data_IF_796552429662
#
_entry.id   IF_796552429662
#
_cell.length_a   1.000
_cell.length_b   1.000
_cell.length_c   1.000
_cell.angle_alpha   90.00
_cell.angle_beta   90.00
_cell.angle_gamma   90.00
#
_symmetry.space_group_name_H-M   'P 1'
#
loop_
_entity.id
_entity.type
_entity.pdbx_description
1 polymer ?
#
# COMPACT_ATOMS: atom_id res chain seq x y z
N UNK A 1 -5.92 31.00 -33.90
CA UNK A 1 -5.73 30.64 -32.69
C UNK A 1 -4.89 31.73 -31.97
N UNK A 2 -5.57 32.59 -31.22
CA UNK A 2 -4.27 33.43 -30.16
C UNK A 2 -4.37 33.11 -28.62
N UNK A 3 -3.17 32.44 -28.56
CA UNK A 3 -3.01 31.40 -27.42
C UNK A 3 -2.63 32.89 -26.04
N UNK A 4 -2.77 33.77 -26.37
CA UNK A 4 -3.05 34.45 -25.25
C UNK A 4 -4.21 34.78 -24.96
N UNK A 5 -5.32 35.06 -26.04
CA UNK A 5 -6.89 35.10 -25.64
C UNK A 5 -7.01 33.65 -24.74
N UNK A 6 -6.71 32.94 -25.48
CA UNK A 6 -7.13 31.48 -25.04
C UNK A 6 -6.49 30.88 -23.64
N UNK A 7 -5.42 31.60 -23.15
CA UNK A 7 -4.77 31.51 -21.77
C UNK A 7 -5.59 32.04 -20.97
N UNK A 8 -5.52 33.80 -21.15
CA UNK A 8 -6.49 34.57 -20.16
C UNK A 8 -7.71 34.01 -20.13
N UNK A 9 -8.21 33.72 -21.11
CA UNK A 9 -9.78 32.15 -21.08
C UNK A 9 -9.82 31.79 -19.84
N UNK A 10 -8.26 30.56 -19.84
CA UNK A 10 -8.27 29.51 -19.41
C UNK A 10 -8.17 29.99 -17.69
N UNK A 11 -7.20 31.45 -17.49
CA UNK A 11 -7.54 31.51 -16.36
C UNK A 11 -8.55 32.03 -15.53
N UNK A 12 -9.36 32.82 -16.49
CA UNK A 12 -10.61 33.11 -15.79
C UNK A 12 -11.42 32.24 -15.82
N UNK A 13 -11.89 31.38 -16.70
CA UNK A 13 -12.32 30.10 -16.35
C UNK A 13 -12.40 28.96 -14.84
N UNK A 14 -10.61 28.75 -14.72
CA UNK A 14 -10.43 27.91 -13.37
C UNK A 14 -10.51 29.05 -12.39
N UNK A 15 -10.67 30.13 -12.22
CA UNK A 15 -10.92 31.11 -11.54
C UNK A 15 -12.85 31.34 -10.67
N UNK A 16 -13.61 30.46 -12.20
CA UNK A 16 -14.81 30.69 -11.93
C UNK A 16 -14.86 29.79 -11.27
N UNK A 17 -14.11 28.18 -11.96
CA UNK A 17 -14.35 26.92 -10.94
C UNK A 17 -13.95 26.81 -9.39
N UNK A 18 -12.72 27.12 -8.97
CA UNK A 18 -12.49 27.21 -7.44
C UNK A 18 -13.39 27.97 -7.11
N UNK A 19 -14.04 28.52 -7.23
CA UNK A 19 -15.44 29.71 -6.73
C UNK A 19 -16.51 28.38 -6.38
N UNK A 20 -17.15 27.70 -7.47
CA UNK A 20 -18.01 26.92 -7.12
C UNK A 20 -17.42 25.97 -6.31
N UNK A 21 -16.37 25.56 -6.46
CA UNK A 21 -15.85 23.98 -5.41
C UNK A 21 -15.70 25.26 -3.82
N UNK A 22 -16.39 26.37 -3.81
CA UNK A 22 -15.84 27.12 -2.39
C UNK A 22 -17.66 26.31 -1.36
N UNK A 23 -18.64 25.98 -2.60
CA UNK A 23 -19.62 25.37 -2.20
C UNK A 23 -19.94 24.24 -1.93
N UNK A 24 -18.47 23.62 -2.26
CA UNK A 24 -18.81 21.81 -2.43
C UNK A 24 -18.05 21.04 -0.98
N UNK A 25 -18.83 20.49 -0.80
CA UNK A 25 -17.86 19.52 0.38
C UNK A 25 -16.98 18.91 -0.39
N UNK A 26 -15.62 19.51 0.16
CA UNK A 26 -14.42 19.04 -0.45
C UNK A 26 -13.55 18.16 0.24
N UNK A 27 -12.71 17.23 0.07
CA UNK A 27 -11.69 16.38 0.79
C UNK A 27 -10.68 17.31 1.32
N UNK A 28 -10.23 17.18 2.63
CA UNK A 28 -8.88 17.63 2.80
C UNK A 28 -7.74 17.92 1.89
N UNK A 29 -7.83 16.71 1.10
CA UNK A 29 -6.90 16.95 -0.03
C UNK A 29 -6.88 17.92 -1.37
N UNK A 30 -8.21 17.26 -1.57
CA UNK A 30 -9.45 18.43 -2.57
C UNK A 30 -8.79 20.27 -2.34
N UNK A 31 -9.15 20.51 -0.80
CA UNK A 31 -9.23 22.01 -0.59
C UNK A 31 -7.41 22.43 -0.34
N UNK A 32 -6.32 21.48 0.09
CA UNK A 32 -4.66 21.72 0.08
C UNK A 32 -5.09 22.26 -1.31
N UNK A 33 -4.97 21.25 -2.66
CA UNK A 33 -5.26 21.22 -3.89
C UNK A 33 -5.58 22.88 -4.36
N UNK A 34 -6.81 22.90 -4.15
CA UNK A 34 -7.79 24.22 -4.28
C UNK A 34 -7.06 25.16 -3.48
N UNK A 35 -6.19 25.69 -2.54
CA UNK A 35 -5.62 26.83 -2.06
C UNK A 35 -4.24 26.59 -2.80
N UNK A 36 -3.49 25.74 -3.49
CA UNK A 36 -2.39 25.57 -3.97
C UNK A 36 -2.68 26.42 -5.42
N UNK A 37 -3.45 26.07 -6.21
CA UNK A 37 -3.94 26.39 -7.27
C UNK A 37 -4.32 28.25 -7.29
N UNK A 38 -4.94 28.31 -5.89
CA UNK A 38 -5.90 29.79 -5.78
C UNK A 38 -3.98 30.71 -5.90
N UNK A 39 -3.06 30.31 -4.62
CA UNK A 39 -2.01 30.71 -4.46
C UNK A 39 -1.21 31.14 -6.04
N UNK A 40 -0.97 30.11 -6.72
CA UNK A 40 -0.36 30.43 -8.07
C UNK A 40 -1.10 31.38 -8.90
N UNK A 41 -2.56 31.19 -9.18
CA UNK A 41 -3.23 32.16 -9.66
C UNK A 41 -3.06 33.62 -9.56
N UNK A 42 -3.20 33.99 -7.92
CA UNK A 42 -2.89 34.96 -7.03
C UNK A 42 -1.03 35.42 -7.70
N UNK A 43 -0.36 34.61 -7.56
CA UNK A 43 0.91 35.32 -8.15
C UNK A 43 1.33 35.51 -9.54
N UNK A 44 0.42 34.83 -10.40
CA UNK A 44 0.21 34.91 -11.66
C UNK A 44 -0.38 36.18 -12.59
N UNK A 45 -1.32 37.12 -11.29
CA UNK A 45 -1.95 38.01 -11.85
C UNK A 45 -1.39 39.28 -10.74
N UNK A 46 -0.62 39.26 -9.69
CA UNK A 46 0.42 40.33 -8.91
C UNK A 46 1.38 40.67 -10.00
N UNK A 47 1.82 40.43 -10.91
CA UNK A 47 3.06 40.62 -12.02
C UNK A 47 2.24 41.71 -12.55
N UNK A 48 2.70 43.01 -12.16
CA UNK A 48 2.10 44.10 -13.25
C UNK A 48 3.07 44.22 -14.51
N UNK A 49 4.32 43.55 -14.88
CA UNK A 49 5.03 43.65 -16.25
C UNK A 49 5.70 42.28 -16.32
N UNK A 50 5.34 41.27 -16.93
CA UNK A 50 5.56 40.08 -17.37
C UNK A 50 5.33 39.53 -18.73
N UNK A 51 4.47 40.00 -19.83
CA UNK A 51 4.31 39.68 -20.77
C UNK A 51 5.34 39.16 -21.93
N UNK A 52 6.61 39.13 -21.39
CA UNK A 52 7.79 38.77 -22.00
C UNK A 52 8.73 37.54 -21.60
N UNK A 53 7.87 36.81 -20.71
CA UNK A 53 8.73 35.50 -20.13
C UNK A 53 7.72 33.83 -20.49
N UNK A 54 6.89 34.01 -20.85
CA UNK A 54 5.91 33.29 -21.87
C UNK A 54 5.97 32.95 -23.36
N UNK A 55 7.34 34.26 -23.77
CA UNK A 55 8.34 33.97 -25.07
C UNK A 55 9.57 33.33 -25.65
N UNK A 56 9.58 32.52 -24.52
CA UNK A 56 10.89 31.96 -24.14
C UNK A 56 10.87 30.38 -23.88
N UNK A 57 9.72 29.89 -23.47
CA UNK A 57 9.62 28.67 -23.96
C UNK A 57 8.96 27.90 -25.06
N UNK A 58 9.17 28.69 -26.37
CA UNK A 58 9.29 27.81 -27.89
C UNK A 58 9.80 27.58 -28.73
N UNK A 59 10.97 28.39 -28.48
CA UNK A 59 12.34 28.22 -28.82
C UNK A 59 13.61 27.96 -28.43
N UNK A 60 13.77 26.58 -28.14
CA UNK A 60 14.75 25.82 -28.06
C UNK A 60 14.52 24.50 -28.35
N UNK A 61 14.74 24.03 -30.26
CA UNK A 61 15.01 22.89 -30.52
C UNK A 61 16.20 23.05 -31.33
N UNK A 62 16.94 22.53 -31.49
CA UNK A 62 18.27 22.18 -32.28
C UNK A 62 19.51 22.72 -31.27
N UNK A 63 20.47 21.84 -31.48
CA UNK A 63 22.02 21.92 -31.34
C UNK A 63 22.87 22.47 -29.80
N UNK A 64 23.37 21.79 -29.69
CA UNK A 64 25.20 22.19 -29.07
C UNK A 64 25.16 21.60 -27.59
N UNK A 65 25.94 20.89 -27.35
CA UNK A 65 26.96 20.79 -25.98
C UNK A 65 27.45 21.77 -25.01
N UNK A 66 27.64 21.57 -23.99
CA UNK A 66 27.73 22.11 -22.79
C UNK A 66 27.33 23.23 -21.87
N UNK A 67 27.00 22.35 -20.78
CA UNK A 67 26.93 22.93 -19.36
C UNK A 67 26.66 22.06 -18.55
N UNK A 68 27.44 21.16 -17.89
CA UNK A 68 27.85 19.92 -17.10
C UNK A 68 28.84 21.45 -16.22
N UNK A 69 28.68 21.26 -15.16
CA UNK A 69 29.61 21.97 -13.85
C UNK A 69 29.36 23.49 -13.20
N UNK A 70 28.24 23.47 -12.86
CA UNK A 70 28.41 24.97 -11.68
C UNK A 70 27.08 24.60 -10.27
N UNK A 71 27.54 23.35 -9.37
CA UNK A 71 26.98 23.25 -8.13
C UNK A 71 27.58 22.73 -7.03
N UNK A 72 28.69 22.08 -7.28
CA UNK A 72 29.26 20.98 -5.71
C UNK A 72 30.36 21.80 -5.78
N UNK A 73 30.20 22.92 -4.62
CA UNK A 73 30.96 23.15 -3.86
C UNK A 73 30.62 23.84 -2.39
N UNK A 74 29.97 23.34 -1.55
CA UNK A 74 29.80 23.70 -0.22
C UNK A 74 29.69 22.41 0.52
N UNK A 75 30.81 22.21 1.14
CA UNK A 75 31.48 21.91 2.68
C UNK A 75 32.84 21.48 2.60
N UNK A 76 33.35 22.23 3.12
CA UNK A 76 34.85 22.64 3.72
C UNK A 76 34.53 21.29 4.96
N UNK A 77 35.76 20.46 5.05
CA UNK A 77 36.50 20.24 6.11
C UNK A 77 37.62 20.66 6.61
N UNK A 78 37.95 20.83 7.78
CA UNK A 78 39.36 21.33 8.55
C UNK A 78 39.97 19.52 8.82
N UNK A 79 41.11 19.44 8.52
CA UNK A 79 41.95 18.63 8.52
C UNK A 79 43.01 19.17 9.41
N UNK A 80 43.61 18.41 10.45
CA UNK A 80 44.45 18.56 11.37
C UNK A 80 44.74 17.38 12.26
N UNK A 81 45.81 16.01 12.52
CA UNK A 81 47.15 15.86 11.73
C UNK A 81 47.60 15.14 12.92
N UNK A 82 47.81 13.87 12.83
CA UNK A 82 49.28 13.23 12.88
C UNK A 82 49.28 12.33 14.30
N UNK A 83 49.23 10.90 14.75
CA UNK A 83 50.26 10.17 14.79
C UNK A 83 49.96 9.07 15.65
N UNK A 84 50.94 7.89 14.66
CA UNK A 84 50.66 6.77 14.59
C UNK A 84 51.50 6.40 16.22
N UNK A 85 50.27 4.77 16.81
CA UNK A 85 50.77 4.59 18.29
C UNK A 85 49.86 3.53 18.40
N UNK A 86 50.94 2.40 17.95
CA UNK A 86 50.76 0.86 18.87
C UNK A 86 49.93 0.95 19.49
N UNK A 87 49.17 -0.50 19.80
CA UNK A 87 48.48 -1.57 20.19
C UNK A 87 48.93 -1.20 22.21
N UNK A 88 48.40 -1.89 22.85
CA UNK A 88 47.33 -3.21 22.71
C UNK A 88 45.81 -3.58 22.99
N UNK A 89 45.06 -4.40 22.54
CA UNK A 89 44.00 -5.59 22.85
C UNK A 89 44.10 -5.32 24.86
N UNK A 90 43.23 -5.45 25.71
CA UNK A 90 42.86 -5.71 26.76
C UNK A 90 41.41 -6.68 26.89
N UNK A 91 42.08 -8.36 26.36
CA UNK A 91 41.51 -9.30 27.14
C UNK A 91 40.58 -9.16 28.35
N UNK A 92 39.57 -9.53 28.74
CA UNK A 92 39.36 -9.74 30.27
C UNK A 92 38.85 -11.33 30.12
N UNK A 93 39.62 -12.05 31.15
CA UNK A 93 39.41 -13.72 31.18
C UNK A 93 38.20 -13.96 31.96
N UNK A 94 37.94 -15.01 31.10
CA UNK A 94 37.38 -16.49 31.70
C UNK A 94 37.67 -16.94 33.34
N UNK A 95 37.06 -17.68 34.57
CA UNK A 95 37.40 -18.46 34.89
C UNK A 95 37.27 -19.57 34.50
N UNK A 96 37.72 -20.88 34.71
CA UNK A 96 37.86 -21.87 34.43
C UNK A 96 37.53 -23.22 35.87
N UNK A 97 37.51 -23.92 35.64
CA UNK A 97 36.45 -24.89 36.19
C UNK A 97 36.86 -26.39 37.33
N UNK A 98 35.81 -26.61 37.78
CA UNK A 98 36.17 -27.98 38.98
C UNK A 98 34.70 -28.46 38.78
N UNK A 99 34.15 -29.31 38.38
CA UNK A 99 34.13 -30.89 38.59
C UNK A 99 32.95 -31.15 40.13
N UNK A 100 32.02 -31.85 39.84
CA UNK A 100 31.56 -33.15 40.59
C UNK A 100 30.15 -33.99 39.98
N UNK A 101 30.58 -34.88 39.07
CA UNK A 101 30.12 -36.27 38.92
C UNK A 101 28.30 -36.49 38.94
N UNK A 102 27.69 -37.20 38.40
CA UNK A 102 26.52 -38.27 38.67
C UNK A 102 25.11 -37.99 38.30
N UNK A 103 24.73 -38.65 36.92
CA UNK A 103 23.47 -39.20 36.93
C UNK A 103 23.25 -40.50 37.57
N UNK A 104 22.30 -41.21 38.07
CA UNK A 104 20.86 -41.19 36.82
C UNK A 104 19.35 -41.39 38.22
N UNK A 105 18.69 -41.45 37.44
CA UNK A 105 17.38 -42.34 37.66
C UNK A 105 15.97 -42.33 37.55
N UNK A 106 15.23 -42.67 36.46
CA UNK A 106 13.91 -43.10 36.37
C UNK A 106 13.34 -43.51 36.95
N UNK A 107 11.39 -43.76 37.07
CA UNK A 107 10.35 -42.89 37.28
C UNK A 107 9.34 -43.55 38.60
N UNK A 108 8.14 -43.29 38.80
CA UNK A 108 7.10 -44.27 38.20
C UNK A 108 5.66 -43.25 37.93
N UNK A 109 4.76 -43.93 37.01
CA UNK A 109 2.96 -43.67 37.84
C UNK A 109 2.70 -42.69 37.06
N UNK A 110 1.74 -42.84 36.14
CA UNK A 110 -0.01 -43.09 35.59
C UNK A 110 -0.19 -44.21 36.61
N UNK A 111 -1.98 -43.91 36.79
CA UNK A 111 -2.68 -44.24 35.80
C UNK A 111 -4.20 -43.79 36.31
N UNK A 112 -4.96 -43.02 35.08
CA UNK A 112 -6.42 -44.09 35.37
C UNK A 112 -6.82 -43.78 33.41
N UNK A 113 -7.00 -45.19 33.30
CA UNK A 113 -8.35 -45.41 32.45
C UNK A 113 -9.84 -45.45 32.81
N UNK A 114 -10.20 -44.36 31.66
CA UNK A 114 -11.76 -44.14 32.08
C UNK A 114 -12.56 -43.08 30.68
N UNK A 115 -13.54 -43.86 30.11
CA UNK A 115 -14.88 -43.79 29.34
C UNK A 115 -14.77 -42.58 28.13
N UNK A 116 -14.23 -42.64 26.83
CA UNK A 116 -14.76 -43.20 25.85
C UNK A 116 -16.53 -42.70 25.93
N UNK A 117 -17.06 -41.65 25.24
CA UNK A 117 -18.10 -41.33 24.83
C UNK A 117 -18.35 -40.74 23.65
N UNK A 118 -18.60 -41.70 22.88
CA UNK A 118 -18.46 -41.12 21.25
C UNK A 118 -19.94 -39.92 21.01
N UNK A 119 -19.74 -39.20 20.82
CA UNK A 119 -21.11 -38.65 20.16
C UNK A 119 -21.76 -38.68 18.76
N UNK A 120 -22.44 -39.94 18.64
CA UNK A 120 -23.26 -40.59 17.19
C UNK A 120 -23.26 -39.39 16.23
N UNK A 121 -22.89 -39.19 14.99
CA UNK A 121 -23.61 -38.28 13.96
C UNK A 121 -25.03 -38.40 13.69
N UNK A 122 -25.49 -37.46 13.50
CA UNK A 122 -26.91 -37.33 12.91
C UNK A 122 -26.94 -37.78 11.25
N UNK A 123 -27.51 -38.79 11.27
CA UNK A 123 -28.09 -39.76 9.54
C UNK A 123 -29.00 -38.86 9.26
N UNK A 124 -29.18 -38.61 8.13
CA UNK A 124 -30.69 -37.98 7.50
C UNK A 124 -31.71 -39.23 7.32
N UNK A 125 -32.55 -39.67 7.61
CA UNK A 125 -33.57 -40.23 7.10
C UNK A 125 -34.90 -39.76 6.39
N UNK A 126 -35.08 -40.18 5.14
CA UNK A 126 -36.17 -39.88 3.98
C UNK A 126 -35.70 -39.78 2.72
N UNK A 127 -36.33 -40.99 1.93
CA UNK A 127 -36.19 -40.71 0.03
C UNK A 127 -37.51 -40.03 -0.46
N UNK A 128 -37.18 -40.51 -1.80
CA UNK A 128 -38.07 -39.04 -2.50
C UNK A 128 -39.44 -39.92 -3.35
N UNK A 129 -40.13 -38.80 -3.28
CA UNK A 129 -41.50 -39.12 -3.94
C UNK A 129 -41.81 -38.00 -5.27
N UNK A 130 -41.54 -38.55 -6.61
CA UNK A 130 -41.92 -37.70 -7.32
C UNK A 130 -43.30 -37.60 -7.74
N UNK A 131 -43.66 -36.74 -8.15
CA UNK A 131 -45.21 -35.93 -8.13
C UNK A 131 -45.61 -35.37 -9.79
N UNK A 132 -45.89 -35.63 -10.42
CA UNK A 132 -46.28 -35.10 -11.64
C UNK A 132 -47.86 -34.84 -11.72
N UNK A 133 -47.97 -33.44 -12.75
CA UNK A 133 -48.98 -33.15 -13.32
C UNK A 133 -49.48 -32.06 -12.48
N UNK A 134 -49.51 -30.52 -12.28
CA UNK A 134 -50.34 -29.40 -12.17
C UNK A 134 -50.63 -28.80 -13.10
N UNK A 135 -52.01 -29.25 -13.79
CA UNK A 135 -52.27 -28.65 -15.09
C UNK A 135 -52.42 -26.99 -14.80
N UNK A 136 -52.55 -26.23 -15.81
CA UNK A 136 -53.00 -24.75 -15.78
C UNK A 136 -52.97 -24.21 -17.27
N UNK A 137 -54.12 -23.95 -17.95
CA UNK A 137 -54.28 -23.66 -19.55
C UNK A 137 -53.47 -22.29 -19.69
N UNK A 138 -52.92 -22.39 -20.83
CA UNK A 138 -52.63 -21.69 -21.64
C UNK A 138 -53.91 -19.99 -21.91
N UNK A 139 -53.65 -19.49 -21.57
CA UNK A 139 -54.23 -17.51 -21.82
C UNK A 139 -53.73 -16.80 -22.30
N UNK A 140 -53.92 -16.84 -23.37
CA UNK A 140 -53.20 -15.24 -24.68
C UNK A 140 -53.68 -14.06 -23.87
N UNK A 141 -52.50 -13.27 -23.58
CA UNK A 141 -52.97 -11.68 -22.77
C UNK A 141 -51.85 -10.87 -24.05
N UNK A 142 -52.65 -10.73 -25.42
CA UNK A 142 -52.26 -9.68 -26.21
C UNK A 142 -53.22 -8.48 -25.63
N UNK A 143 -52.80 -7.49 -25.39
CA UNK A 143 -53.13 -5.67 -25.29
C UNK A 143 -51.59 -5.11 -25.04
N UNK A 144 -51.21 -4.38 -26.49
CA UNK A 144 -50.58 -3.19 -26.31
C UNK A 144 -50.68 -2.49 -24.74
N UNK A 145 -49.64 -2.13 -23.97
CA UNK A 145 -49.85 0.14 -23.94
C UNK A 145 -48.24 -0.02 -23.18
N UNK A 146 -47.15 0.45 -23.81
CA UNK A 146 -46.38 1.74 -23.54
C UNK A 146 -45.70 1.44 -22.53
N UNK A 147 -43.92 2.00 -22.44
CA UNK A 147 -42.97 1.85 -21.75
C UNK A 147 -42.55 1.25 -20.58
N UNK A 148 -41.74 -0.01 -20.92
CA UNK A 148 -40.43 -0.05 -20.23
C UNK A 148 -39.71 -1.02 -20.66
N UNK A 149 -39.14 -0.80 -22.08
CA UNK A 149 -37.88 -1.71 -22.83
C UNK A 149 -36.85 -0.75 -23.07
N UNK A 150 -35.32 -0.76 -22.67
CA UNK A 150 -34.17 0.20 -22.49
C UNK A 150 -33.22 0.35 -21.49
N UNK A 151 -33.40 -0.14 -19.86
CA UNK A 151 -32.57 0.22 -19.32
C UNK A 151 -31.70 -1.53 -18.71
N UNK A 152 -31.12 -2.08 -19.77
CA UNK A 152 -30.09 -3.24 -19.32
C UNK A 152 -28.88 -3.10 -20.39
N UNK A 153 -28.47 -1.82 -21.13
CA UNK A 153 -26.93 -1.75 -20.94
C UNK A 153 -26.07 -0.71 -20.80
N UNK A 154 -26.05 -0.10 -19.25
CA UNK A 154 -25.18 1.04 -18.70
C UNK A 154 -24.87 1.08 -17.58
N UNK A 155 -24.05 -0.21 -17.60
CA UNK A 155 -22.94 -0.42 -15.67
C UNK A 155 -21.46 -0.75 -16.54
N UNK A 156 -21.22 -1.42 -18.01
CA UNK A 156 -19.83 -1.69 -18.75
C UNK A 156 -19.00 -0.19 -18.71
N UNK A 157 -19.58 1.05 -18.84
CA UNK A 157 -18.64 1.85 -19.41
C UNK A 157 -17.81 2.88 -17.97
N UNK A 158 -18.42 2.18 -16.77
CA UNK A 158 -17.40 3.09 -15.89
C UNK A 158 -15.89 2.54 -15.73
N UNK A 159 -15.63 0.96 -16.04
CA UNK A 159 -14.21 0.32 -16.00
C UNK A 159 -13.44 0.66 -16.97
N UNK A 160 -14.11 1.13 -18.83
CA UNK A 160 -13.25 1.67 -19.28
C UNK A 160 -12.12 2.27 -19.71
N UNK A 161 -12.37 3.90 -18.77
CA UNK A 161 -11.52 4.53 -18.20
C UNK A 161 -10.78 4.63 -17.44
N UNK A 162 -10.82 3.61 -16.58
CA UNK A 162 -10.36 3.45 -15.26
C UNK A 162 -9.04 2.58 -16.27
N UNK A 163 -8.90 1.68 -16.51
CA UNK A 163 -8.52 0.88 -17.49
C UNK A 163 -6.92 1.20 -18.43
N UNK A 164 -8.15 1.96 -19.57
CA UNK A 164 -7.18 2.81 -20.29
C UNK A 164 -6.04 3.84 -19.50
N UNK A 165 -6.81 4.52 -18.27
CA UNK A 165 -5.52 5.13 -16.97
C UNK A 165 -4.65 3.98 -17.08
N UNK A 166 -4.76 2.94 -16.73
CA UNK A 166 -3.90 2.27 -16.35
C UNK A 166 -2.92 1.40 -17.16
N UNK A 167 -3.13 1.69 -18.41
CA UNK A 167 -2.26 1.38 -20.08
C UNK A 167 -1.42 2.54 -20.06
N UNK A 168 -1.57 3.56 -20.00
CA UNK A 168 -0.56 4.87 -20.58
C UNK A 168 0.49 5.37 -19.20
N UNK A 169 1.52 5.29 -19.58
CA UNK A 169 2.66 5.09 -18.81
C UNK A 169 2.70 6.85 -18.25
N UNK A 170 2.60 7.79 -19.13
CA UNK A 170 2.26 9.18 -18.80
C UNK A 170 1.39 9.60 -18.58
N UNK A 171 0.64 9.16 -17.89
CA UNK A 171 -1.17 10.08 -17.60
C UNK A 171 -1.13 9.00 -16.29
N UNK A 172 -0.60 8.26 -15.45
CA UNK A 172 -0.25 8.20 -14.28
C UNK A 172 0.28 9.02 -13.05
N UNK A 173 -0.69 9.48 -12.17
CA UNK A 173 -0.42 9.97 -10.78
C UNK A 173 0.81 8.70 -10.58
N UNK A 174 1.93 9.33 -10.20
CA UNK A 174 2.75 8.49 -9.61
C UNK A 174 2.70 7.76 -8.77
N UNK A 175 2.31 6.24 -8.64
CA UNK A 175 1.72 5.11 -7.90
C UNK A 175 1.86 5.67 -6.24
N UNK A 176 0.39 6.07 -5.81
CA UNK A 176 1.20 6.56 -4.82
C UNK A 176 0.90 5.85 -3.37
N UNK A 177 0.18 4.34 -3.96
CA UNK A 177 0.63 3.60 -3.29
C UNK A 177 0.94 2.06 -4.22
N UNK A 178 1.57 0.87 -4.20
CA UNK A 178 1.42 0.07 -4.84
C UNK A 178 1.02 -0.99 -4.21
N UNK A 179 0.75 -1.70 -2.99
CA UNK A 179 -0.57 -2.36 -2.61
C UNK A 179 -0.92 -1.44 -1.31
N UNK A 180 -2.15 -2.44 -0.68
CA UNK A 180 -2.70 -1.69 0.72
C UNK A 180 -3.96 -2.93 1.36
N UNK A 181 -3.52 -3.24 2.45
CA UNK A 181 -4.48 -4.43 3.07
C UNK A 181 -4.19 -4.50 4.18
N UNK A 182 -5.36 -4.93 4.85
CA UNK A 182 -5.25 -5.15 6.93
C UNK A 182 -4.54 -6.72 7.06
N UNK A 183 -3.42 -6.94 7.19
CA UNK A 183 -2.23 -8.24 7.38
C UNK A 183 -2.47 -7.59 9.23
N UNK A 184 -1.92 -9.28 9.58
CA UNK A 184 -1.46 -9.45 11.03
C UNK A 184 0.14 -9.06 11.11
N UNK A 185 0.29 -7.98 12.63
CA UNK A 185 2.04 -7.92 12.70
C UNK A 185 2.43 -8.42 13.96
N UNK A 186 3.20 -9.22 13.86
CA UNK A 186 4.08 -10.08 14.96
C UNK A 186 4.23 -8.88 15.94
N UNK A 187 4.11 -8.63 17.48
CA UNK A 187 4.89 -7.96 18.28
C UNK A 187 5.77 -8.74 19.12
N UNK A 188 6.93 -8.31 19.91
CA UNK A 188 7.86 -9.06 20.56
C UNK A 188 7.44 -10.15 21.31
N UNK A 189 5.71 -10.11 22.30
CA UNK A 189 5.20 -11.39 22.82
C UNK A 189 4.99 -12.41 22.11
N UNK A 190 4.90 -12.27 20.39
CA UNK A 190 4.48 -13.74 20.14
C UNK A 190 2.33 -12.71 19.73
N UNK A 191 2.12 -12.05 20.18
CA UNK A 191 1.02 -11.58 19.70
C UNK A 191 0.91 -10.93 18.65
N UNK A 192 -0.28 -11.00 17.84
CA UNK A 192 -0.45 -10.39 16.24
C UNK A 192 -1.81 -9.48 16.40
N UNK A 193 -1.76 -8.96 15.96
CA UNK A 193 -2.62 -7.31 16.03
C UNK A 193 -2.84 -7.58 14.42
N UNK A 194 -4.26 -7.39 14.23
CA UNK A 194 -4.56 -6.72 12.63
C UNK A 194 -4.59 -5.08 12.51
N UNK A 195 -3.78 -4.64 11.36
CA UNK A 195 -3.40 -3.30 11.60
C UNK A 195 -3.53 -3.39 9.79
N UNK A 196 -3.60 -1.68 9.08
CA UNK A 196 -3.46 -1.79 7.91
C UNK A 196 -2.26 -1.29 7.62
N UNK A 197 -1.51 -2.43 6.92
CA UNK A 197 -0.46 -1.81 5.62
C UNK A 197 -0.71 -0.98 4.44
N UNK A 198 0.22 -0.37 4.33
CA UNK A 198 0.56 0.27 2.59
C UNK A 198 1.65 0.24 2.19
N UNK A 199 2.10 -0.21 0.99
CA UNK A 199 3.36 -0.19 0.38
C UNK A 199 3.53 1.37 -0.64
N UNK A 200 4.43 2.36 -0.22
CA UNK A 200 3.88 3.64 -1.22
C UNK A 200 5.69 4.23 -1.22
N UNK A 201 6.07 4.15 -2.55
CA UNK A 201 7.49 4.44 -2.93
C UNK A 201 8.31 2.73 -2.44
N UNK A 202 8.96 3.61 -1.70
CA UNK A 202 9.77 2.33 -0.64
C UNK A 202 9.74 2.64 0.51
N UNK A 203 8.58 2.85 0.82
CA UNK A 203 8.16 2.99 2.30
C UNK A 203 6.72 1.68 2.80
N UNK A 204 7.14 0.84 3.77
CA UNK A 204 5.94 0.08 4.06
C UNK A 204 5.35 0.80 5.59
N UNK A 205 4.47 1.57 5.22
CA UNK A 205 3.69 1.99 6.19
C UNK A 205 2.39 1.20 6.86
N UNK A 206 2.32 1.49 8.10
CA UNK A 206 1.39 0.59 9.27
C UNK A 206 0.90 1.52 10.16
N UNK A 207 -1.05 1.41 9.88
CA UNK A 207 -1.96 2.05 10.67
C UNK A 207 -2.46 1.16 11.37
N UNK A 208 -3.40 1.87 12.38
CA UNK A 208 -4.02 0.90 13.28
C UNK A 208 -5.38 1.00 12.66
N UNK A 209 -6.10 1.73 11.93
CA UNK A 209 -6.95 2.02 10.96
C UNK A 209 -7.11 2.75 9.50
N UNK A 210 -7.96 2.45 8.96
CA UNK A 210 -8.30 3.46 7.48
C UNK A 210 -8.48 5.01 8.15
N UNK A 211 -8.60 5.59 9.13
CA UNK A 211 -9.21 6.73 9.50
C UNK A 211 -7.88 7.65 9.90
N UNK A 212 -7.11 6.59 10.48
CA UNK A 212 -5.71 7.25 11.28
C UNK A 212 -4.82 8.20 10.20
N UNK A 213 -4.79 9.35 10.49
CA UNK A 213 -3.80 10.50 9.72
C UNK A 213 -2.12 10.30 9.50
N UNK A 214 -1.80 9.36 10.80
CA UNK A 214 -0.12 8.95 11.21
C UNK A 214 -0.23 7.42 11.53
N UNK A 215 1.66 7.16 10.93
CA UNK A 215 1.39 6.03 11.13
C UNK A 215 2.21 5.70 12.07
N UNK A 216 2.14 3.98 12.74
CA UNK A 216 2.22 3.59 13.46
C UNK A 216 3.67 2.90 13.19
N UNK A 217 3.92 2.60 11.97
CA UNK A 217 5.65 2.40 11.86
C UNK A 217 5.79 2.87 10.21
N UNK A 218 6.84 3.80 10.23
CA UNK A 218 7.62 3.42 8.87
C UNK A 218 8.72 2.74 8.77
N UNK A 219 8.32 1.84 7.71
CA UNK A 219 9.88 1.14 7.67
C UNK A 219 10.34 1.63 6.13
N UNK A 220 11.53 1.61 6.25
CA UNK A 220 12.56 1.71 4.84
C UNK A 220 12.87 0.80 3.95
N UNK A 221 11.92 0.07 2.97
CA UNK A 221 12.48 -1.57 2.36
C UNK A 221 13.60 -0.86 1.27
N UNK A 222 14.21 -0.28 1.21
CA UNK A 222 15.50 0.18 0.04
C UNK A 222 16.37 -1.13 1.26
N UNK A 223 16.91 -1.47 0.46
CA UNK A 223 18.44 -2.80 0.82
C UNK A 223 17.34 -3.86 1.99
N UNK A 224 16.04 -3.86 1.77
CA UNK A 224 15.80 -5.01 2.71
C UNK A 224 15.23 -6.38 2.04
N UNK A 225 15.17 -7.48 2.80
CA UNK A 225 15.42 -9.01 2.41
C UNK A 225 13.92 -9.18 2.92
N UNK A 226 13.05 -9.85 2.28
CA UNK A 226 11.36 -10.32 2.52
C UNK A 226 11.80 -12.21 2.57
N UNK A 227 11.31 -12.66 3.86
CA UNK A 227 11.80 -14.47 3.74
C UNK A 227 10.09 -14.89 4.14
N UNK A 228 9.72 -15.43 3.57
CA UNK A 228 8.34 -16.39 3.63
C UNK A 228 8.74 -17.55 4.45
N UNK A 229 7.58 -17.64 5.03
CA UNK A 229 6.90 -19.02 5.82
C UNK A 229 6.27 -19.88 5.78
N UNK A 230 6.03 -20.48 6.00
CA UNK A 230 5.07 -21.48 6.19
C UNK A 230 5.29 -22.29 7.31
N UNK A 231 3.97 -21.98 8.06
CA UNK A 231 3.89 -22.92 9.44
C UNK A 231 2.23 -24.05 9.61
N UNK A 232 2.56 -24.76 9.80
CA UNK A 232 1.02 -25.97 9.66
C UNK A 232 1.13 -25.42 11.67
N UNK A 233 -0.11 -25.60 11.48
CA UNK A 233 -1.06 -25.96 12.77
C UNK A 233 -0.84 -24.26 13.75
N UNK A 234 -0.81 -23.28 13.04
CA UNK A 234 -0.82 -22.10 13.75
C UNK A 234 -1.84 -21.23 13.34
N UNK A 235 -2.38 -20.61 13.93
CA UNK A 235 -4.29 -19.78 13.08
C UNK A 235 -3.41 -18.55 12.24
N UNK A 236 -1.92 -17.96 12.30
CA UNK A 236 -1.49 -17.60 11.16
C UNK A 236 -0.15 -18.20 10.55
N UNK A 237 -0.55 -19.08 9.39
CA UNK A 237 0.02 -19.92 8.83
C UNK A 237 1.26 -19.63 7.89
N UNK A 238 0.84 -18.18 7.32
CA UNK A 238 1.48 -17.54 6.20
C UNK A 238 2.30 -16.54 7.06
N UNK A 239 3.28 -16.56 6.94
CA UNK A 239 4.27 -15.32 7.79
C UNK A 239 5.16 -14.72 6.70
N UNK A 240 5.11 -13.21 6.37
CA UNK A 240 6.43 -12.66 5.53
C UNK A 240 7.64 -12.00 6.58
N UNK A 241 8.85 -12.78 6.87
CA UNK A 241 9.64 -11.68 7.54
C UNK A 241 10.75 -10.70 6.74
N UNK A 242 10.46 -9.34 6.97
CA UNK A 242 10.87 -8.07 6.62
C UNK A 242 11.91 -7.85 7.09
N UNK A 243 13.17 -7.59 6.68
CA UNK A 243 14.49 -7.58 7.81
C UNK A 243 15.46 -6.57 6.82
N UNK A 244 15.77 -5.22 7.53
CA UNK A 244 16.39 -3.94 6.96
C UNK A 244 17.34 -4.11 8.22
N UNK A 245 18.36 -3.18 7.74
CA UNK A 245 19.43 -2.29 8.76
C UNK A 245 19.44 -2.23 9.78
N UNK A 246 17.88 -1.68 10.39
CA UNK A 246 17.62 -0.76 11.21
C UNK A 246 16.32 -1.86 12.10
N UNK A 247 15.84 -2.30 11.34
CA UNK A 247 14.09 -3.12 12.13
C UNK A 247 13.81 -4.56 11.23
N UNK A 248 13.12 -5.20 12.22
CA UNK A 248 12.70 -6.44 11.74
C UNK A 248 11.02 -6.06 11.73
N UNK A 249 10.03 -6.97 10.48
CA UNK A 249 8.81 -6.83 10.43
C UNK A 249 7.97 -8.11 10.57
N UNK A 250 7.31 -8.65 11.15
CA UNK A 250 6.83 -9.91 10.55
C UNK A 250 5.59 -9.67 10.82
N UNK A 251 4.88 -9.72 9.28
CA UNK A 251 3.84 -9.94 8.52
C UNK A 251 2.90 -11.15 8.65
N UNK A 252 2.07 -11.46 8.70
CA UNK A 252 0.75 -12.44 9.16
C UNK A 252 -0.37 -12.38 7.30
N UNK A 253 -0.57 -13.54 6.67
CA UNK A 253 -1.59 -13.79 5.87
C UNK A 253 -2.37 -14.70 5.94
N UNK A 254 -3.73 -14.29 5.28
CA UNK A 254 -4.23 -15.80 5.38
C UNK A 254 -4.49 -16.94 4.46
N UNK A 255 -3.64 -16.42 3.37
CA UNK A 255 -3.03 -17.55 1.99
C UNK A 255 -1.68 -17.12 1.84
N UNK A 256 -1.56 -18.13 1.59
CA UNK A 256 -0.09 -18.22 0.41
C UNK A 256 0.27 -17.61 -0.76
N UNK A 257 -0.50 -17.45 -2.04
CA UNK A 257 -0.87 -16.56 -2.46
C UNK A 257 -0.78 -15.14 -2.54
N UNK A 258 -1.49 -14.40 -1.05
CA UNK A 258 -1.41 -13.34 -0.38
C UNK A 258 0.23 -12.92 -0.43
N UNK A 259 0.44 -13.63 0.53
CA UNK A 259 1.91 -12.82 1.20
C UNK A 259 2.91 -13.10 -0.32
N UNK A 260 2.83 -14.13 -1.03
CA UNK A 260 3.78 -14.29 -2.16
C UNK A 260 3.71 -12.78 -3.52
N UNK A 261 2.55 -11.97 -3.06
CA UNK A 261 1.86 -10.88 -3.71
C UNK A 261 2.35 -9.62 -3.28
N UNK A 262 2.17 -9.74 -1.82
CA UNK A 262 3.01 -8.66 -1.05
C UNK A 262 4.74 -8.84 -1.11
N UNK A 263 5.10 -10.11 -1.16
CA UNK A 263 6.61 -10.27 -1.15
C UNK A 263 7.11 -9.85 -2.53
N UNK A 264 6.84 -9.94 -3.45
CA UNK A 264 6.49 -9.54 -4.96
C UNK A 264 7.09 -8.07 -5.02
N UNK A 265 5.99 -7.64 -4.50
CA UNK A 265 5.84 -5.58 -4.10
C UNK A 265 7.08 -5.50 -3.55
N UNK A 266 7.27 -6.06 -2.31
CA UNK A 266 8.29 -5.02 -1.21
C UNK A 266 9.96 -5.93 -1.91
N UNK A 267 9.87 -6.77 -2.86
CA UNK A 267 11.47 -7.09 -3.91
C UNK A 267 11.10 -6.25 -4.70
N UNK A 268 10.20 -5.57 -5.56
CA UNK A 268 10.34 -4.93 -6.35
C UNK A 268 10.73 -3.20 -6.03
N UNK A 269 10.24 -3.26 -4.59
CA UNK A 269 10.95 -1.36 -4.14
C UNK A 269 11.75 -1.64 -3.39
N UNK A 270 12.35 -2.68 -2.74
CA UNK A 270 13.70 -2.60 -2.17
C UNK A 270 14.99 -2.45 -2.93
#
# INVERSE_FOLDING_TARGET
MNPQKELSQLISDLQSFLLVLDRENLSYIAQAKKKSISDLLSRMQDTPDQKVLIQNCTKTNHSGTEREKLWESKRKSPSLGQTLGVLPVSNWDSPDPSDVAALPSDPPDDPDDGCYEEAEPFFPSGPPTEGVDSDSSHYESYGEEEEEEEEEDSVKDRAHYIQWRSSQPCLRPAPESRICGYLWRKRWLGQWTRQLFVIRNHLLLCYKCAKDLQPLLELCLQGCHAVYKSKLNKKIQHELKVVTSVETVVLGFPSRQQAEEWRKIIEEVS
#
